data_IF_782605446159
#
_entry.id   IF_782605446159
#
_cell.length_a   1.000
_cell.length_b   1.000
_cell.length_c   1.000
_cell.angle_alpha   90.00
_cell.angle_beta   90.00
_cell.angle_gamma   90.00
#
_symmetry.space_group_name_H-M   'P 1'
#
loop_
_entity.id
_entity.type
_entity.pdbx_description
1 polymer ?
#
# COMPACT_ATOMS: atom_id res chain seq x y z
N UNK A 1 36.27 61.25 -28.23
CA UNK A 1 35.60 61.84 -27.34
C UNK A 1 34.35 60.88 -26.66
N UNK A 2 33.48 61.36 -26.29
CA UNK A 2 32.12 60.54 -25.80
C UNK A 2 31.88 58.88 -25.53
N UNK A 3 31.86 58.87 -24.37
CA UNK A 3 30.77 57.52 -23.87
C UNK A 3 30.09 57.27 -24.35
N UNK A 4 29.49 56.09 -24.53
CA UNK A 4 28.07 56.17 -23.85
C UNK A 4 27.49 54.40 -24.04
N UNK A 5 27.97 53.95 -22.76
CA UNK A 5 27.01 52.73 -22.79
C UNK A 5 26.12 52.57 -22.12
N UNK A 6 24.97 51.76 -23.00
CA UNK A 6 23.36 51.24 -22.64
C UNK A 6 23.37 50.19 -22.10
N UNK A 7 24.19 49.89 -20.64
CA UNK A 7 22.98 48.59 -20.14
C UNK A 7 22.46 48.05 -20.11
N UNK A 8 23.17 46.62 -20.13
CA UNK A 8 22.53 44.95 -19.92
C UNK A 8 21.20 45.47 -19.36
N UNK A 9 20.07 45.10 -19.91
CA UNK A 9 19.25 44.49 -19.42
C UNK A 9 18.52 42.90 -19.98
N UNK A 10 19.44 42.20 -19.77
CA UNK A 10 18.92 40.00 -19.24
C UNK A 10 17.29 40.68 -18.20
N UNK A 11 16.59 40.68 -18.84
CA UNK A 11 15.07 40.25 -18.23
C UNK A 11 15.15 38.75 -18.06
N UNK A 12 16.08 38.18 -17.43
CA UNK A 12 15.66 36.76 -16.63
C UNK A 12 14.23 36.90 -16.35
N UNK A 13 13.35 36.52 -16.50
CA UNK A 13 11.98 36.26 -16.08
C UNK A 13 12.15 34.55 -15.40
N UNK A 14 12.58 34.81 -14.25
CA UNK A 14 12.28 34.24 -13.09
C UNK A 14 10.59 33.04 -13.56
N UNK A 15 10.61 32.21 -14.27
CA UNK A 15 9.42 30.89 -14.21
C UNK A 15 9.58 30.83 -13.26
N UNK A 16 9.20 31.28 -11.88
CA UNK A 16 8.78 30.51 -10.31
C UNK A 16 7.81 29.44 -11.42
N UNK A 17 8.19 28.50 -12.08
CA UNK A 17 7.78 27.11 -11.56
C UNK A 17 7.45 26.41 -10.55
N UNK A 18 6.57 26.60 -9.46
CA UNK A 18 6.25 26.33 -8.35
C UNK A 18 5.11 25.59 -8.60
N UNK A 19 5.04 24.35 -8.38
CA UNK A 19 3.94 23.29 -8.57
C UNK A 19 2.73 23.87 -7.55
N UNK A 20 1.43 23.79 -8.63
CA UNK A 20 0.09 23.83 -7.57
C UNK A 20 -0.34 23.44 -6.43
N UNK A 21 -0.51 23.55 -5.39
CA UNK A 21 -0.87 22.40 -4.22
C UNK A 21 -1.71 21.34 -4.69
N UNK A 22 -2.71 21.68 -5.83
CA UNK A 22 -3.31 21.27 -6.71
C UNK A 22 -3.31 19.70 -7.47
N UNK A 23 -1.75 20.47 -8.29
CA UNK A 23 -0.46 19.35 -8.56
C UNK A 23 0.44 18.37 -7.71
N UNK A 24 0.61 18.82 -6.50
CA UNK A 24 1.46 18.27 -5.68
C UNK A 24 0.24 17.07 -5.46
N UNK A 25 -1.12 17.32 -4.70
CA UNK A 25 -1.93 16.56 -4.58
C UNK A 25 -2.14 15.07 -5.59
N UNK A 26 -2.49 15.87 -6.88
CA UNK A 26 -2.13 14.86 -7.91
C UNK A 26 -1.18 13.43 -7.96
N UNK A 27 -0.02 14.16 -7.72
CA UNK A 27 1.20 13.18 -8.10
C UNK A 27 1.07 12.38 -6.40
N UNK A 28 0.65 13.16 -4.94
CA UNK A 28 0.48 12.16 -4.09
C UNK A 28 -0.25 11.45 -4.29
N UNK A 29 -1.70 11.08 -5.14
CA UNK A 29 -2.56 10.43 -5.18
C UNK A 29 -2.26 9.34 -6.11
N UNK A 30 -0.84 10.06 -6.86
CA UNK A 30 -0.88 8.77 -7.63
C UNK A 30 0.10 7.73 -6.65
N UNK A 31 0.96 7.93 -6.04
CA UNK A 31 2.36 7.68 -5.07
C UNK A 31 1.02 6.43 -3.99
N UNK A 32 -0.47 6.64 -3.41
CA UNK A 32 -1.05 5.75 -2.63
C UNK A 32 -1.37 5.47 -3.48
N UNK A 33 -1.84 5.25 -4.87
CA UNK A 33 -2.27 4.23 -5.83
C UNK A 33 -0.74 3.21 -5.89
N UNK A 34 -0.19 3.80 -6.27
CA UNK A 34 1.34 2.72 -6.61
C UNK A 34 1.52 2.21 -5.31
N UNK A 35 0.86 2.15 -3.79
CA UNK A 35 1.63 1.25 -3.17
C UNK A 35 0.63 0.49 -3.13
N UNK A 36 -1.14 0.61 -2.82
CA UNK A 36 -1.78 -0.59 -3.01
C UNK A 36 -1.68 -1.27 -4.67
N UNK A 37 -1.09 -0.54 -5.78
CA UNK A 37 -0.93 -1.83 -6.78
C UNK A 37 0.58 -2.38 -6.91
N UNK A 38 1.24 -2.12 -5.96
CA UNK A 38 2.23 -3.16 -5.76
C UNK A 38 1.67 -4.25 -5.06
N UNK A 39 0.92 -4.10 -4.40
CA UNK A 39 0.38 -5.94 -3.83
C UNK A 39 -0.62 -6.28 -4.51
N UNK A 40 -1.04 -5.73 -5.39
CA UNK A 40 -2.20 -6.41 -5.63
C UNK A 40 -2.68 -7.68 -6.88
N UNK A 41 -1.49 -7.73 -7.28
CA UNK A 41 -0.71 -8.99 -8.18
C UNK A 41 -1.05 -10.62 -7.02
N UNK A 42 -0.69 -9.86 -5.68
CA UNK A 42 -0.53 -10.62 -4.56
C UNK A 42 -1.82 -11.84 -3.59
N UNK A 43 -2.68 -10.87 -4.12
CA UNK A 43 -4.40 -11.19 -3.51
C UNK A 43 -4.82 -12.52 -3.79
N UNK A 44 -4.50 -13.33 -5.44
CA UNK A 44 -4.47 -14.46 -5.53
C UNK A 44 -3.66 -15.44 -4.52
N UNK A 45 -2.94 -14.85 -4.32
CA UNK A 45 -1.81 -15.78 -3.41
C UNK A 45 -2.16 -15.86 -2.30
N UNK A 46 -2.48 -14.67 -1.83
CA UNK A 46 -2.75 -14.63 0.09
C UNK A 46 -4.20 -15.59 0.15
N UNK A 47 -5.11 -15.66 -1.10
CA UNK A 47 -5.89 -16.54 -0.57
C UNK A 47 -6.14 -18.56 -1.13
N UNK A 48 -4.71 -18.68 -2.01
CA UNK A 48 -4.58 -19.82 -2.61
C UNK A 48 -3.71 -20.35 -1.08
N UNK A 49 -2.75 -19.61 -0.44
CA UNK A 49 -1.68 -20.18 0.24
C UNK A 49 -3.13 -20.40 1.73
N UNK A 50 -3.72 -19.56 2.74
CA UNK A 50 -4.90 -18.94 3.07
C UNK A 50 -5.66 -21.26 3.17
N UNK A 51 -6.04 -21.37 1.94
CA UNK A 51 -6.36 -22.56 1.82
C UNK A 51 -5.64 -23.86 1.76
N UNK A 52 -4.50 -23.61 1.04
CA UNK A 52 -3.15 -24.74 1.87
C UNK A 52 -3.43 -24.65 3.16
N UNK A 53 -2.72 -23.90 4.18
CA UNK A 53 -2.70 -23.92 5.01
C UNK A 53 -4.05 -24.74 6.23
N UNK A 54 -5.05 -24.21 5.67
CA UNK A 54 -6.56 -24.82 6.15
C UNK A 54 -6.26 -26.13 5.70
N UNK A 55 -6.14 -27.23 4.45
CA UNK A 55 -5.68 -27.88 4.26
C UNK A 55 -5.00 -28.65 5.21
N UNK A 56 -3.60 -28.47 5.27
CA UNK A 56 -2.73 -29.01 5.89
C UNK A 56 -2.98 -29.52 7.30
N UNK A 57 -3.93 -28.19 8.36
CA UNK A 57 -4.22 -28.44 9.27
C UNK A 57 -5.19 -29.22 9.62
N UNK A 58 -6.00 -29.27 8.92
CA UNK A 58 -7.50 -30.39 8.86
C UNK A 58 -6.77 -31.52 8.63
N UNK A 59 -5.94 -31.97 7.64
CA UNK A 59 -5.60 -32.92 7.78
C UNK A 59 -4.23 -34.28 8.82
N UNK A 60 -3.36 -32.83 9.15
CA UNK A 60 -2.92 -33.39 10.47
C UNK A 60 -3.83 -33.65 11.51
N UNK A 61 -5.18 -32.89 12.06
CA UNK A 61 -6.39 -33.22 12.62
C UNK A 61 -6.84 -34.66 12.31
N UNK A 62 -6.95 -34.91 11.33
CA UNK A 62 -7.37 -36.19 10.96
C UNK A 62 -6.95 -37.61 10.86
N UNK A 63 -5.62 -37.09 10.70
CA UNK A 63 -4.75 -38.39 11.03
C UNK A 63 -3.90 -38.52 12.48
N UNK A 64 -5.05 -37.59 13.38
CA UNK A 64 -4.71 -38.07 14.97
C UNK A 64 -3.34 -37.29 15.41
N UNK A 65 -2.49 -36.13 14.36
CA UNK A 65 -1.32 -36.13 14.94
C UNK A 65 -1.24 -35.84 16.05
N UNK A 66 -0.20 -35.82 16.91
CA UNK A 66 0.24 -35.57 18.13
C UNK A 66 0.89 -33.82 18.29
N UNK A 67 1.12 -33.27 16.45
CA UNK A 67 1.77 -32.07 16.50
C UNK A 67 0.81 -30.98 16.49
N UNK A 68 0.06 -31.17 17.73
CA UNK A 68 -0.66 -29.54 17.92
C UNK A 68 -0.52 -28.17 18.28
N UNK A 69 1.21 -28.21 18.19
CA UNK A 69 1.86 -26.97 17.51
C UNK A 69 2.05 -26.61 16.19
N UNK A 70 2.23 -27.31 15.16
CA UNK A 70 2.08 -27.23 13.80
C UNK A 70 0.39 -26.84 13.75
N UNK A 71 -0.04 -27.58 14.36
CA UNK A 71 -1.33 -27.40 13.71
C UNK A 71 -1.71 -25.91 13.91
N UNK A 72 -1.46 -25.47 15.39
CA UNK A 72 -2.12 -23.97 15.46
C UNK A 72 -0.96 -23.02 14.99
N UNK A 73 0.37 -23.17 14.79
CA UNK A 73 0.85 -22.55 13.59
C UNK A 73 0.00 -22.37 12.29
N UNK A 74 -0.81 -23.48 11.65
CA UNK A 74 -1.04 -23.38 10.29
C UNK A 74 -2.72 -22.84 10.01
N UNK A 75 -3.43 -22.97 11.54
CA UNK A 75 -4.37 -21.94 11.45
C UNK A 75 -4.43 -20.42 12.09
N UNK A 76 -2.92 -20.16 12.92
CA UNK A 76 -2.93 -18.78 13.10
C UNK A 76 -2.20 -18.01 11.24
N UNK A 77 -1.40 -19.07 10.75
CA UNK A 77 -1.32 -18.59 9.43
C UNK A 77 -2.16 -18.19 8.47
N UNK A 78 -3.28 -19.11 8.45
CA UNK A 78 -4.47 -18.83 7.84
C UNK A 78 -5.15 -17.99 8.08
N UNK A 79 -5.19 -17.68 9.52
CA UNK A 79 -6.14 -16.18 9.92
C UNK A 79 -5.26 -15.53 9.48
N UNK A 80 -4.18 -15.16 9.59
CA UNK A 80 -3.27 -13.92 9.17
C UNK A 80 -3.16 -13.40 7.58
N UNK A 81 -3.16 -14.17 6.72
CA UNK A 81 -3.59 -14.27 5.44
C UNK A 81 -4.88 -13.96 5.05
N UNK A 82 -5.81 -14.65 6.12
CA UNK A 82 -7.39 -14.04 5.80
C UNK A 82 -7.49 -12.34 5.79
N UNK A 83 -6.88 -11.90 7.28
CA UNK A 83 -6.61 -10.48 7.51
C UNK A 83 -6.27 -9.27 6.93
N UNK A 84 -5.14 -10.32 6.20
CA UNK A 84 -4.04 -9.29 5.09
C UNK A 84 -5.15 -9.31 3.99
N UNK A 85 -5.94 -10.21 3.20
CA UNK A 85 -6.54 -9.96 2.49
C UNK A 85 -7.72 -8.91 2.56
N UNK A 86 -8.10 -9.55 3.93
CA UNK A 86 -9.38 -8.68 3.85
C UNK A 86 -9.02 -7.27 4.35
N UNK A 87 -8.07 -6.67 4.77
CA UNK A 87 -7.42 -5.40 5.26
C UNK A 87 -7.28 -4.45 3.88
N UNK A 88 -7.14 -5.07 2.46
CA UNK A 88 -7.13 -4.18 1.63
C UNK A 88 -8.71 -3.55 1.07
N UNK A 89 -9.77 -4.73 1.35
CA UNK A 89 -10.86 -4.46 0.87
C UNK A 89 -11.14 -3.16 1.58
N UNK A 90 -11.41 -3.74 3.05
CA UNK A 90 -11.54 -2.41 3.84
C UNK A 90 -10.94 -1.04 3.72
N UNK A 91 -9.55 -1.04 3.44
CA UNK A 91 -8.98 0.22 2.87
C UNK A 91 -9.64 0.95 1.38
N UNK A 92 -9.85 -0.20 0.27
CA UNK A 92 -10.38 0.29 -0.43
C UNK A 92 -11.92 1.16 -0.54
N UNK A 93 -12.92 0.34 0.69
CA UNK A 93 -13.91 0.99 0.80
C UNK A 93 -14.07 2.35 1.48
N UNK A 94 -12.63 2.71 2.34
CA UNK A 94 -12.72 3.47 2.87
C UNK A 94 -12.13 5.21 2.28
N UNK A 95 -11.39 4.39 1.11
CA UNK A 95 -10.68 5.56 0.07
C UNK A 95 -11.21 6.22 -0.72
N UNK A 96 -11.61 7.08 -0.49
CA UNK A 96 -12.57 8.73 -1.27
C UNK A 96 -11.36 8.68 -2.66
N UNK A 97 -11.72 8.39 -4.21
CA UNK A 97 -10.95 8.85 -4.83
C UNK A 97 -11.26 10.35 -5.80
N UNK A 98 -12.43 10.96 -5.11
CA UNK A 98 -12.26 12.18 -5.20
C UNK A 98 -11.90 13.37 -4.51
N UNK A 99 -12.06 14.33 -4.52
CA UNK A 99 -11.65 15.35 -3.19
C UNK A 99 -12.85 15.45 -2.41
N UNK A 100 -14.23 15.47 -3.05
CA UNK A 100 -15.18 16.18 -2.50
C UNK A 100 -15.60 17.73 -2.40
N UNK A 101 -16.03 17.74 -1.45
CA UNK A 101 -15.85 19.54 -0.96
C UNK A 101 -14.59 19.56 -0.12
N UNK A 102 -13.39 18.66 0.04
CA UNK A 102 -12.17 19.43 0.43
C UNK A 102 -11.23 20.35 -0.52
N UNK A 103 -11.03 21.38 0.37
CA UNK A 103 -9.82 22.20 -0.52
C UNK A 103 -8.53 21.67 -0.66
N UNK A 104 -7.52 22.51 -1.11
CA UNK A 104 -6.55 21.83 -1.24
C UNK A 104 -5.80 21.03 -0.51
N UNK A 105 -5.77 21.99 0.81
CA UNK A 105 -4.91 21.77 2.03
C UNK A 105 -5.42 20.73 2.89
N UNK A 106 -7.07 20.02 3.00
CA UNK A 106 -7.65 19.09 2.81
C UNK A 106 -7.27 18.52 2.53
N UNK A 107 -7.36 18.31 1.32
CA UNK A 107 -6.94 17.28 0.30
C UNK A 107 -5.99 16.52 0.31
N UNK A 108 -4.83 17.46 0.97
CA UNK A 108 -3.34 17.21 1.26
C UNK A 108 -3.29 16.08 2.57
N UNK A 109 -3.63 16.90 3.38
CA UNK A 109 -3.61 16.14 5.06
C UNK A 109 -4.36 14.32 4.84
N UNK A 110 -5.84 14.69 3.83
CA UNK A 110 -6.19 13.32 3.37
C UNK A 110 -5.56 12.47 2.75
N UNK A 111 -4.78 12.95 1.91
CA UNK A 111 -3.69 11.63 0.72
C UNK A 111 -2.70 11.48 1.81
N UNK A 112 -2.02 11.99 3.25
CA UNK A 112 -1.12 11.77 3.97
C UNK A 112 -1.35 11.04 4.64
N UNK A 113 -2.98 11.02 5.52
CA UNK A 113 -3.61 9.98 6.07
C UNK A 113 -3.39 8.61 5.19
N UNK A 114 -3.94 8.70 3.85
CA UNK A 114 -4.37 7.47 2.91
C UNK A 114 -3.11 6.68 2.55
N UNK A 115 -2.02 7.38 3.08
CA UNK A 115 -0.80 7.46 2.07
C UNK A 115 -0.08 6.53 3.38
N UNK A 116 -0.35 6.56 4.61
CA UNK A 116 0.48 5.89 5.96
C UNK A 116 -1.32 4.29 5.94
N UNK A 117 -2.45 4.24 5.96
CA UNK A 117 -2.88 3.64 5.73
C UNK A 117 -2.51 2.29 4.52
N UNK A 118 -2.74 2.74 3.76
CA UNK A 118 -1.88 1.98 2.33
C UNK A 118 -0.64 1.22 2.65
N UNK A 119 0.42 1.94 3.21
CA UNK A 119 1.71 1.27 4.01
C UNK A 119 1.31 0.52 4.61
N UNK A 120 0.65 0.56 5.56
CA UNK A 120 0.33 -0.39 6.59
C UNK A 120 -0.55 -2.05 5.90
N UNK A 121 -1.54 -1.55 5.14
CA UNK A 121 -1.95 -2.97 4.19
C UNK A 121 -0.84 -3.46 3.95
N UNK A 122 0.31 -2.94 2.86
CA UNK A 122 1.26 -3.11 1.83
C UNK A 122 2.17 -3.99 2.50
N UNK A 123 2.41 -3.49 4.10
CA UNK A 123 3.16 -4.14 5.03
C UNK A 123 1.96 -5.76 5.36
N UNK A 124 1.02 -5.75 5.89
CA UNK A 124 0.47 -6.60 6.67
C UNK A 124 0.31 -8.07 5.26
N UNK A 125 -0.10 -7.48 3.92
CA UNK A 125 0.37 -8.51 3.02
C UNK A 125 1.71 -9.45 2.70
N UNK A 126 2.25 -7.88 2.77
CA UNK A 126 4.07 -8.98 2.44
C UNK A 126 4.53 -9.49 3.71
N UNK A 127 4.15 -9.15 5.35
CA UNK A 127 4.49 -9.99 6.60
C UNK A 127 3.73 -11.14 6.17
N UNK A 128 2.41 -11.25 5.65
CA UNK A 128 1.57 -12.21 5.80
C UNK A 128 1.96 -13.54 4.78
N UNK A 129 2.71 -12.93 3.63
CA UNK A 129 3.00 -13.76 2.58
C UNK A 129 4.78 -14.49 3.18
N UNK A 130 5.40 -13.58 3.79
CA UNK A 130 6.98 -13.83 4.08
C UNK A 130 6.22 -15.05 4.92
N UNK A 131 5.24 -15.09 5.93
CA UNK A 131 4.92 -16.19 6.91
C UNK A 131 4.62 -17.21 6.71
N UNK A 132 4.12 -17.35 5.37
CA UNK A 132 3.46 -18.76 4.92
C UNK A 132 4.89 -19.67 3.63
N UNK A 133 5.77 -18.65 3.60
CA UNK A 133 7.24 -18.65 2.46
C UNK A 133 8.26 -19.68 3.71
N UNK A 134 7.92 -19.39 5.22
CA UNK A 134 8.62 -19.64 6.63
C UNK A 134 7.60 -21.56 7.01
N UNK A 135 6.24 -21.39 7.06
CA UNK A 135 5.58 -21.68 7.57
C UNK A 135 5.37 -23.17 6.79
N UNK A 136 4.86 -23.40 5.33
CA UNK A 136 3.98 -23.95 4.13
C UNK A 136 4.89 -24.20 3.39
N UNK A 137 6.53 -24.43 3.87
CA UNK A 137 7.84 -24.82 2.77
C UNK A 137 7.56 -26.33 2.50
N UNK A 138 8.02 -26.42 1.38
CA UNK A 138 7.80 -27.95 0.84
C UNK A 138 8.82 -28.74 1.47
#
# INVERSE_FOLDING_TARGET
>A
MNRFIPFLIIVIFFVSCGSSLEEENSEMRAKVIAVHDEVMPMMGKLKSLEKRAISEASELEAENSSDSLKIQELKALAYDLEQAYEAMFVWMRQYDNENGERNPEEVKVYLEEQMEKVKVVNEKITTALNKADKTLKD
#
